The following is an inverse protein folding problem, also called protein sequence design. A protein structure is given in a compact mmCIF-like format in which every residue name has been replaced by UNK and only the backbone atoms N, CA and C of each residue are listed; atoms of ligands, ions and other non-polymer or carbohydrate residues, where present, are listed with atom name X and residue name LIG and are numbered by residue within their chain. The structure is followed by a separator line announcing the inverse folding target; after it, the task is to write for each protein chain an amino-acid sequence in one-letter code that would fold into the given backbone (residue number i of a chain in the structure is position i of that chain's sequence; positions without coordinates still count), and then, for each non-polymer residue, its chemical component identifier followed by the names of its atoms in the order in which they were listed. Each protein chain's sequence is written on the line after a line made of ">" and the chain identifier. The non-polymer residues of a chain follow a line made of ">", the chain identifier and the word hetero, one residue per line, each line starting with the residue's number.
data_IF_349457901887
#
_entry.id   IF_349457901887
#
_cell.length_a   1.000
_cell.length_b   1.000
_cell.length_c   1.000
_cell.angle_alpha   90.00
_cell.angle_beta   90.00
_cell.angle_gamma   90.00
#
_symmetry.space_group_name_H-M   'P 1'
#
loop_
_entity.id
_entity.type
_entity.pdbx_description
1 polymer ?
#
# COMPACT_ATOMS: atom_id res chain seq x y z
N UNK A 1 21.32 -2.92 3.14
CA UNK A 1 19.84 -2.31 3.76
C UNK A 1 19.37 -1.19 3.18
N UNK A 2 17.80 -1.64 3.32
CA UNK A 2 17.07 -0.48 2.82
C UNK A 2 16.79 0.18 3.93
N UNK A 3 16.85 1.91 3.59
CA UNK A 3 16.74 2.91 4.48
C UNK A 3 15.46 2.89 5.45
N UNK A 4 15.53 2.03 6.49
CA UNK A 4 14.22 1.95 7.40
C UNK A 4 13.32 3.03 8.28
N UNK A 5 14.84 3.74 7.94
CA UNK A 5 14.54 5.27 9.10
C UNK A 5 13.57 5.95 8.28
N UNK A 6 13.99 6.56 6.90
CA UNK A 6 13.23 7.43 6.17
C UNK A 6 12.04 6.50 5.49
N UNK A 7 11.72 5.38 5.33
CA UNK A 7 10.43 4.77 5.27
C UNK A 7 9.40 4.69 6.12
N UNK A 8 10.13 4.56 8.23
CA UNK A 8 9.08 4.82 9.08
C UNK A 8 8.82 5.89 8.94
N UNK A 9 9.26 7.46 9.00
CA UNK A 9 8.50 8.82 8.74
C UNK A 9 8.17 8.56 7.21
N UNK A 10 7.86 8.19 6.35
CA UNK A 10 6.96 8.24 5.22
C UNK A 10 5.95 7.71 5.40
N UNK A 11 5.62 6.35 6.49
CA UNK A 11 4.65 5.97 7.09
C UNK A 11 4.03 6.11 7.46
N UNK A 12 4.66 7.53 8.46
CA UNK A 12 3.97 8.24 9.48
C UNK A 12 3.39 8.92 8.57
N UNK A 13 4.06 9.80 7.85
CA UNK A 13 3.41 11.02 7.07
C UNK A 13 2.22 10.53 6.09
N UNK A 14 2.39 9.17 5.38
CA UNK A 14 0.99 8.95 4.99
C UNK A 14 0.12 8.22 5.44
N UNK A 15 0.37 7.96 6.35
CA UNK A 15 -1.30 7.47 7.69
C UNK A 15 -1.69 9.22 7.89
N UNK A 16 -1.20 9.95 8.47
CA UNK A 16 -1.37 11.10 8.43
C UNK A 16 -2.75 12.04 7.50
N UNK A 17 -1.39 11.88 6.20
CA UNK A 17 -2.24 12.27 4.81
C UNK A 17 -3.66 11.49 4.48
N UNK A 18 -3.83 10.06 4.57
CA UNK A 18 -4.72 9.32 4.19
C UNK A 18 -5.76 9.68 5.56
N UNK A 19 -5.96 10.00 6.82
CA UNK A 19 -6.91 10.49 7.51
C UNK A 19 -7.07 11.93 6.95
N UNK A 20 -6.21 12.95 6.83
CA UNK A 20 -6.53 14.36 6.35
C UNK A 20 -7.84 14.16 4.83
N UNK A 21 -7.08 13.60 4.21
CA UNK A 21 -7.46 12.93 2.58
C UNK A 21 -9.67 12.81 2.71
N UNK A 22 -9.29 11.77 3.91
CA UNK A 22 -10.49 10.91 4.32
C UNK A 22 -11.24 11.71 4.90
N UNK A 23 -10.93 12.79 5.26
CA UNK A 23 -11.60 14.39 6.43
C UNK A 23 -12.56 14.87 5.59
N UNK A 24 -11.42 15.11 4.24
CA UNK A 24 -12.09 15.97 3.18
C UNK A 24 -12.77 15.48 2.55
N UNK A 25 -12.23 14.14 1.85
CA UNK A 25 -13.26 13.33 0.40
C UNK A 25 -13.96 12.20 1.69
N UNK A 26 -15.37 11.76 1.31
CA UNK A 26 -16.27 10.80 0.93
C UNK A 26 -15.86 9.41 0.80
N UNK A 27 -15.37 8.67 1.23
CA UNK A 27 -15.52 7.54 0.46
C UNK A 27 -14.17 7.25 -0.52
N UNK A 28 -14.39 6.41 -1.73
CA UNK A 28 -13.44 6.16 -3.29
C UNK A 28 -12.94 7.74 -3.33
N UNK A 29 -11.97 7.56 -3.44
CA UNK A 29 -11.04 8.67 -4.19
C UNK A 29 -9.64 7.96 -4.95
N UNK A 30 -9.14 8.60 -6.07
CA UNK A 30 -7.90 8.09 -6.38
C UNK A 30 -6.84 8.87 -5.04
N UNK A 31 -6.72 9.96 -4.57
CA UNK A 31 -5.73 10.02 -3.01
C UNK A 31 -6.40 8.77 -2.59
N UNK A 32 -7.04 8.72 -1.66
CA UNK A 32 -7.11 7.19 -0.95
C UNK A 32 -6.38 6.34 -1.27
N UNK A 33 -6.74 5.90 -2.94
CA UNK A 33 -5.84 5.17 -3.39
C UNK A 33 -4.50 4.84 -3.52
N UNK A 34 -3.98 6.41 -3.86
CA UNK A 34 -2.89 6.22 -3.93
C UNK A 34 -2.29 6.20 -2.55
N UNK A 35 -2.52 6.90 -1.26
CA UNK A 35 -2.27 7.59 0.52
C UNK A 35 -2.22 5.87 0.73
N UNK A 36 -3.15 4.74 0.48
CA UNK A 36 -2.99 3.35 0.50
C UNK A 36 -1.87 2.63 0.06
N UNK A 37 -1.73 2.66 -1.27
CA UNK A 37 -0.26 2.06 -1.96
C UNK A 37 0.69 2.42 -1.37
N UNK A 38 0.62 4.06 -1.25
CA UNK A 38 2.10 4.37 -0.23
C UNK A 38 2.49 3.93 0.70
N UNK A 39 1.48 3.44 1.26
CA UNK A 39 1.27 2.98 3.18
C UNK A 39 1.70 1.48 2.92
N UNK A 40 1.26 0.66 1.66
CA UNK A 40 1.32 -0.51 1.58
C UNK A 40 3.16 -0.84 1.50
N UNK A 41 3.58 0.10 0.37
CA UNK A 41 4.92 0.00 -0.12
C UNK A 41 5.56 -0.02 1.10
N UNK A 42 5.35 1.21 2.05
CA UNK A 42 6.44 1.59 3.04
C UNK A 42 6.10 0.58 4.15
N UNK A 43 5.04 0.10 4.79
CA UNK A 43 4.87 -1.16 5.32
C UNK A 43 5.58 -2.57 5.15
N UNK A 44 5.55 -2.91 3.82
CA UNK A 44 6.04 -4.08 2.38
C UNK A 44 7.55 -4.14 3.26
N UNK A 45 8.52 -3.23 3.10
CA UNK A 45 9.67 -2.42 3.31
C UNK A 45 10.36 -2.61 4.59
N UNK A 46 9.47 -1.95 6.04
CA UNK A 46 9.25 -2.10 7.36
C UNK A 46 9.45 -3.47 7.75
N UNK A 47 8.58 -4.29 7.00
CA UNK A 47 8.39 -5.44 8.36
C UNK A 47 9.06 -6.83 6.87
N UNK A 48 10.20 -6.36 5.82
CA UNK A 48 10.84 -7.38 5.50
C UNK A 48 11.75 -8.43 6.28
N UNK A 49 12.28 -8.13 7.80
CA UNK A 49 12.64 -8.49 8.51
C UNK A 49 11.76 -9.83 9.23
N UNK A 50 10.54 -9.26 9.80
CA UNK A 50 9.91 -9.85 10.19
C UNK A 50 8.52 -10.88 9.75
N UNK A 51 8.69 -10.81 8.62
CA UNK A 51 7.44 -11.37 7.06
C UNK A 51 6.28 -11.25 7.65
N UNK A 52 6.04 -10.25 8.63
CA UNK A 52 4.46 -10.03 8.74
C UNK A 52 4.20 -8.97 7.76
N UNK A 53 3.62 -9.70 6.65
CA UNK A 53 3.33 -8.47 5.58
C UNK A 53 1.58 -8.32 5.56
N UNK A 54 1.00 -8.81 6.35
CA UNK A 54 -0.71 -8.67 6.48
C UNK A 54 -1.08 -6.97 6.60
N UNK A 55 -0.84 -6.29 7.17
CA UNK A 55 -1.32 -4.69 7.10
C UNK A 55 -0.78 -4.40 5.83
N UNK A 56 0.32 -4.48 5.19
CA UNK A 56 0.90 -4.17 3.84
C UNK A 56 -0.14 -4.86 2.91
N UNK A 57 -0.22 -5.99 2.90
CA UNK A 57 -1.70 -6.56 2.07
C UNK A 57 -2.72 -5.84 2.16
N UNK A 58 -3.38 -5.84 3.23
CA UNK A 58 -4.25 -5.16 3.42
C UNK A 58 -4.93 -3.85 2.90
N UNK A 59 -3.83 -3.09 3.12
CA UNK A 59 -3.70 -1.27 2.08
C UNK A 59 -3.36 -1.66 0.65
N UNK A 60 -2.81 -2.57 0.07
CA UNK A 60 -2.54 -2.94 -1.44
C UNK A 60 -3.93 -3.33 -1.72
N UNK A 61 -4.50 -4.10 -1.12
CA UNK A 61 -6.16 -4.53 -1.36
C UNK A 61 -7.27 -3.33 -1.53
N UNK A 62 -7.30 -2.95 -0.32
CA UNK A 62 -8.07 -1.61 -0.36
C UNK A 62 -7.45 -0.80 -1.66
N UNK A 63 -6.83 -0.21 -1.98
CA UNK A 63 -5.96 0.52 -2.95
C UNK A 63 -6.85 -0.14 -4.27
N UNK A 64 -6.38 -1.09 -4.70
CA UNK A 64 -7.00 -1.61 -5.71
C UNK A 64 -8.20 -1.71 -5.97
N UNK A 65 -9.10 -1.49 -4.47
CA UNK A 65 -10.80 -2.00 -4.92
C UNK A 65 -11.14 -0.05 -4.76
N UNK A 66 -10.41 0.73 -4.34
CA UNK A 66 -10.90 2.01 -4.66
C UNK A 66 -10.62 2.23 -6.21
N UNK A 67 -9.75 1.79 -6.83
CA UNK A 67 -9.80 2.62 -8.23
C UNK A 67 -10.38 1.36 -9.09
N UNK A 68 -10.79 0.14 -8.83
CA UNK A 68 -11.71 -0.46 -8.82
C UNK A 68 -13.26 0.10 -9.15
N UNK A 69 -13.97 0.54 -7.94
CA UNK A 69 -14.75 1.53 -7.85
C UNK A 69 -14.74 3.16 -8.19
N UNK A 70 -13.80 3.34 -8.62
CA UNK A 70 -13.46 4.58 -9.71
C UNK A 70 -13.62 4.44 -10.79
N UNK A 71 -13.63 3.06 -11.67
CA UNK A 71 -13.21 2.89 -12.95
C UNK A 71 -12.04 3.49 -13.59
N UNK A 72 -11.13 2.79 -12.21
CA UNK A 72 -9.52 3.60 -13.02
C UNK A 72 -8.92 2.15 -13.02
N UNK A 73 -9.59 0.86 -13.41
CA UNK A 73 -8.78 -0.52 -12.93
C UNK A 73 -7.69 -0.68 -14.61
N UNK A 74 -7.49 0.40 -15.48
CA UNK A 74 -6.67 0.41 -16.50
C UNK A 74 -6.37 1.84 -16.45
N UNK A 75 -5.59 2.33 -15.78
CA UNK A 75 -4.67 2.88 -15.16
C UNK A 75 -2.89 2.99 -14.72
N UNK A 76 -2.51 4.16 -14.76
CA UNK A 76 -1.17 4.28 -14.47
C UNK A 76 -0.93 3.67 -12.75
N UNK A 77 -2.14 4.38 -12.26
CA UNK A 77 -2.19 4.38 -10.61
C UNK A 77 -2.57 2.92 -10.46
N UNK A 78 -3.29 2.16 -10.77
CA UNK A 78 -3.56 0.67 -11.05
C UNK A 78 -2.90 -0.15 -11.23
N UNK A 79 -1.52 0.09 -12.63
CA UNK A 79 -0.57 -0.50 -12.48
C UNK A 79 0.20 -0.54 -11.62
N UNK A 80 0.60 0.47 -10.86
CA UNK A 80 1.30 0.92 -10.03
C UNK A 80 1.09 0.19 -8.44
N UNK A 81 -0.25 0.28 -8.43
CA UNK A 81 -0.65 -0.90 -6.97
C UNK A 81 -0.57 -2.30 -7.38
N UNK A 82 -1.18 -2.76 -8.59
CA UNK A 82 -0.42 -4.23 -8.67
C UNK A 82 0.75 -4.49 -8.87
N UNK A 83 1.58 -3.47 -8.86
CA UNK A 83 3.27 -3.91 -9.00
C UNK A 83 3.35 -4.22 -7.12
N UNK A 84 2.77 -3.32 -6.01
CA UNK A 84 2.98 -3.31 -4.89
C UNK A 84 2.58 -4.86 -4.16
N UNK A 85 0.88 -4.97 -4.87
CA UNK A 85 0.61 -6.29 -4.31
C UNK A 85 1.51 -7.49 -5.08
N UNK A 86 1.93 -7.72 -6.28
CA UNK A 86 2.90 -8.53 -6.51
C UNK A 86 3.99 -8.68 -5.86
N UNK A 87 4.68 -7.39 -5.41
CA UNK A 87 5.69 -7.67 -4.60
C UNK A 87 5.12 -8.14 -2.86
N UNK A 88 4.39 -7.83 -2.40
CA UNK A 88 3.81 -8.46 -1.52
C UNK A 88 3.78 -9.96 -1.38
N UNK A 89 2.95 -10.62 -2.90
CA UNK A 89 2.37 -11.77 -2.70
C UNK A 89 3.90 -12.71 -3.26
N UNK A 90 4.70 -12.22 -3.79
CA UNK A 90 6.07 -13.04 -4.08
C UNK A 90 7.11 -12.61 -2.78
N UNK A 91 6.38 -12.47 -1.82
CA UNK A 91 7.37 -12.25 -0.41
C UNK A 91 6.14 -13.29 0.68
N UNK A 92 5.18 -12.90 0.28
CA UNK A 92 4.64 -14.34 1.43
C UNK A 92 4.58 -15.71 0.52
N UNK A 93 4.64 -15.92 -0.69
CA UNK A 93 4.78 -17.07 -1.39
C UNK A 93 6.19 -17.59 -0.64
N UNK A 94 7.29 -16.82 -0.82
CA UNK A 94 8.88 -17.53 -0.31
C UNK A 94 8.67 -18.36 1.73
N UNK A 95 7.92 -17.28 2.17
CA UNK A 95 7.79 -17.58 3.73
C UNK A 95 7.07 -18.78 3.81
N UNK A 96 5.83 -18.84 2.89
CA UNK A 96 5.05 -20.59 2.68
C UNK A 96 5.28 -21.63 2.31
N UNK A 97 6.98 -21.63 1.78
CA UNK A 97 7.28 -22.36 1.26
C UNK A 97 9.18 -22.94 1.46
N UNK A 98 9.30 -22.07 2.88
CA UNK A 98 10.53 -22.57 3.40
C UNK A 98 9.98 -23.11 4.94
#
# INVERSE_FOLDING_TARGET
>A
MLNTDKTRKAAEIYRIALALILNYLRGASIMVALALEAIAYAHYVLEYTSGDFTYALNCAEISGLMLRRLNYGVCMQAASANRVKGMLSVCIFFLLTE
#
